data_IF_011139929675
#
_entry.id   IF_011139929675
#
_cell.length_a   1.000
_cell.length_b   1.000
_cell.length_c   1.000
_cell.angle_alpha   90.00
_cell.angle_beta   90.00
_cell.angle_gamma   90.00
#
_symmetry.space_group_name_H-M   'P 1'
#
loop_
_entity.id
_entity.type
_entity.pdbx_description
1 polymer ?
#
# COMPACT_ATOMS: atom_id res chain seq x y z
N UNK A 1 0.66 33.69 -27.59
CA UNK A 1 -0.40 33.69 -26.85
C UNK A 1 -0.95 32.07 -26.60
N UNK A 2 -0.45 31.34 -27.36
CA UNK A 2 -0.75 29.72 -26.38
C UNK A 2 0.68 29.22 -25.62
N UNK A 3 1.55 29.87 -26.21
CA UNK A 3 2.87 29.36 -25.47
C UNK A 3 3.05 30.31 -23.63
N UNK A 4 2.43 31.19 -23.93
CA UNK A 4 2.11 31.62 -22.43
C UNK A 4 1.81 31.28 -21.30
N UNK A 5 0.61 30.63 -21.58
CA UNK A 5 0.09 29.77 -20.37
C UNK A 5 0.38 28.49 -19.91
N UNK A 6 1.37 27.95 -20.95
CA UNK A 6 1.93 26.42 -20.62
C UNK A 6 2.86 26.78 -19.63
N UNK A 7 2.95 27.70 -19.50
CA UNK A 7 4.62 28.27 -18.05
C UNK A 7 3.61 28.06 -16.63
N UNK A 8 2.42 28.30 -16.74
CA UNK A 8 1.57 28.83 -15.35
C UNK A 8 1.12 27.65 -14.74
N UNK A 9 0.69 26.45 -15.77
CA UNK A 9 0.53 25.11 -14.97
C UNK A 9 1.43 24.41 -15.08
N UNK A 10 2.06 23.93 -13.66
CA UNK A 10 3.18 22.27 -14.04
C UNK A 10 2.61 21.23 -13.99
N UNK A 11 2.15 20.09 -14.43
CA UNK A 11 1.27 19.19 -13.90
C UNK A 11 2.31 17.52 -13.97
N UNK A 12 2.21 16.62 -13.74
CA UNK A 12 2.59 15.11 -12.91
C UNK A 12 1.18 14.36 -13.20
N UNK A 13 1.34 13.66 -14.26
CA UNK A 13 0.39 12.34 -14.28
C UNK A 13 1.33 11.08 -13.57
N UNK A 14 1.05 10.33 -12.80
CA UNK A 14 1.63 9.26 -12.18
C UNK A 14 0.94 7.91 -12.39
N UNK A 15 1.09 6.72 -12.41
CA UNK A 15 0.28 5.46 -12.26
C UNK A 15 1.46 5.01 -11.61
N UNK A 16 0.66 4.41 -9.93
CA UNK A 16 1.26 3.41 -8.83
C UNK A 16 0.38 1.86 -8.95
N UNK A 17 0.63 0.64 -8.77
CA UNK A 17 0.09 -0.65 -8.49
C UNK A 17 -0.04 -1.07 -7.33
N UNK A 18 -0.96 -1.77 -7.11
CA UNK A 18 -1.97 -2.40 -6.17
C UNK A 18 -0.55 -3.39 -5.23
N UNK A 19 -0.20 -4.00 -3.75
CA UNK A 19 0.29 -4.90 -3.10
C UNK A 19 -0.28 -5.39 -2.43
N UNK A 20 0.07 -6.93 -2.23
CA UNK A 20 -0.87 -7.77 -1.21
C UNK A 20 0.04 -8.15 -0.45
N UNK A 21 0.07 -8.36 0.84
CA UNK A 21 0.83 -8.84 1.99
C UNK A 21 0.43 -9.72 2.27
N UNK A 22 1.97 -10.23 2.03
CA UNK A 22 2.00 -12.26 2.27
C UNK A 22 2.57 -12.42 3.70
N UNK A 23 3.14 -11.23 4.53
CA UNK A 23 3.30 -10.79 5.77
C UNK A 23 2.68 -9.83 6.08
N UNK A 24 1.36 -10.14 7.07
CA UNK A 24 0.37 -9.17 7.22
C UNK A 24 0.61 -8.09 8.42
N UNK A 25 0.60 -6.69 8.31
CA UNK A 25 0.38 -5.84 8.56
C UNK A 25 -0.64 -5.70 9.38
N UNK A 26 -0.19 -5.58 11.28
CA UNK A 26 -1.69 -5.43 11.50
C UNK A 26 -1.79 -4.70 13.17
N UNK A 27 -1.85 -3.69 13.19
CA UNK A 27 -0.75 -2.76 14.53
C UNK A 27 -0.50 -1.87 14.21
N UNK A 28 -0.26 -0.78 14.85
CA UNK A 28 0.43 0.45 14.77
C UNK A 28 1.21 0.26 16.40
N UNK A 29 2.33 0.92 16.51
CA UNK A 29 2.99 1.31 17.45
C UNK A 29 2.81 2.88 17.71
N UNK A 30 3.03 3.81 16.61
CA UNK A 30 2.74 5.17 17.10
C UNK A 30 1.32 5.28 15.74
N UNK A 31 0.47 6.14 16.05
CA UNK A 31 -0.79 6.19 15.28
C UNK A 31 -0.54 7.91 14.20
N UNK A 32 0.22 8.42 14.52
CA UNK A 32 0.66 9.80 14.26
C UNK A 32 1.61 9.69 13.06
N UNK A 33 2.41 8.52 13.30
CA UNK A 33 3.25 8.46 12.23
C UNK A 33 3.41 7.12 11.67
N UNK A 34 2.22 6.49 11.88
CA UNK A 34 2.14 4.97 11.38
C UNK A 34 2.85 4.42 11.76
N UNK A 35 3.33 3.67 12.14
CA UNK A 35 4.46 2.72 12.58
C UNK A 35 3.89 2.01 13.11
N UNK A 36 4.76 0.71 12.29
CA UNK A 36 4.04 -0.96 12.91
C UNK A 36 4.14 -1.49 13.71
N UNK A 37 3.37 -2.26 14.22
CA UNK A 37 4.36 -2.56 15.47
C UNK A 37 4.94 -4.12 15.16
N UNK A 38 5.16 -4.33 13.86
CA UNK A 38 5.63 -5.74 12.82
C UNK A 38 6.20 -4.96 11.56
N UNK A 39 6.97 -5.76 11.60
CA UNK A 39 7.47 -5.60 9.60
C UNK A 39 6.24 -6.26 9.09
N UNK A 40 6.36 -6.26 7.52
CA UNK A 40 5.34 -6.54 6.38
C UNK A 40 5.60 -7.10 5.26
N UNK A 41 5.50 -7.90 4.81
CA UNK A 41 6.44 -8.82 3.70
C UNK A 41 5.22 -8.20 2.41
N UNK A 42 4.92 -7.84 0.95
CA UNK A 42 3.80 -8.03 0.10
C UNK A 42 4.54 -8.40 -1.43
N UNK A 43 3.71 -8.85 -2.20
CA UNK A 43 3.87 -8.89 -3.64
C UNK A 43 3.44 -7.57 -4.61
N UNK A 44 4.28 -6.67 -5.00
CA UNK A 44 3.00 -5.68 -6.09
C UNK A 44 2.65 -6.38 -7.12
N UNK A 45 1.36 -5.85 -7.70
CA UNK A 45 0.58 -6.75 -8.99
C UNK A 45 0.94 -6.33 -9.95
N UNK A 46 0.66 -6.60 -11.45
CA UNK A 46 0.94 -5.79 -12.75
C UNK A 46 0.19 -4.77 -12.56
N UNK A 47 0.51 -3.58 -13.18
CA UNK A 47 0.12 -2.11 -13.44
C UNK A 47 -1.00 -2.05 -14.23
N UNK A 48 -0.71 -2.92 -15.45
CA UNK A 48 -1.62 -3.03 -16.67
C UNK A 48 -3.08 -3.36 -15.73
N UNK A 49 -3.09 -4.37 -14.50
CA UNK A 49 -4.42 -4.69 -14.24
C UNK A 49 -4.95 -4.11 -13.27
N UNK A 50 -4.36 -3.49 -12.13
CA UNK A 50 -4.91 -3.00 -10.89
C UNK A 50 -3.91 -1.62 -10.72
N UNK A 51 -4.40 -0.43 -10.52
CA UNK A 51 -3.35 0.71 -10.79
C UNK A 51 -4.18 1.65 -10.05
N UNK A 52 -3.83 3.01 -9.16
CA UNK A 52 -4.21 4.15 -9.41
C UNK A 52 -3.72 4.92 -9.64
N UNK A 53 -3.92 5.87 -10.99
CA UNK A 53 -3.75 7.07 -11.82
C UNK A 53 -3.54 8.55 -10.65
N UNK A 54 -2.77 8.96 -10.56
CA UNK A 54 -3.17 10.43 -9.97
C UNK A 54 -1.81 11.71 -10.94
N UNK A 55 -2.77 12.75 -10.89
CA UNK A 55 -2.37 13.85 -11.71
C UNK A 55 -2.34 14.96 -10.54
N UNK A 56 -1.36 15.68 -10.15
CA UNK A 56 -0.87 16.60 -9.78
C UNK A 56 -0.49 17.32 -10.29
N UNK A 57 -1.03 18.70 -10.28
CA UNK A 57 -1.03 20.20 -10.57
C UNK A 57 -0.67 21.06 -9.60
N UNK A 58 0.26 22.17 -10.04
CA UNK A 58 0.54 23.46 -9.19
C UNK A 58 0.31 24.89 -9.92
N UNK A 59 -0.47 25.62 -9.84
CA UNK A 59 -0.22 27.14 -10.47
C UNK A 59 -0.28 28.07 -9.44
N UNK A 60 0.02 29.43 -9.70
CA UNK A 60 0.13 30.61 -8.58
C UNK A 60 -1.13 31.39 -9.12
N UNK A 61 -1.91 30.82 -10.19
CA UNK A 61 -3.22 31.26 -10.29
C UNK A 61 -4.60 30.04 -9.45
N UNK A 62 -4.10 28.85 -9.02
CA UNK A 62 -5.06 28.74 -7.71
C UNK A 62 -5.36 29.27 -6.58
N UNK A 63 -6.30 29.31 -6.14
CA UNK A 63 -6.77 30.08 -4.77
C UNK A 63 -7.08 28.48 -3.67
N UNK A 64 -6.94 27.68 -3.80
CA UNK A 64 -7.35 26.39 -2.83
C UNK A 64 -6.41 24.85 -3.46
N UNK A 65 -6.26 24.44 -1.98
CA UNK A 65 -5.69 22.85 -2.45
C UNK A 65 -6.92 22.26 -2.64
N UNK A 66 -6.98 21.13 -3.76
CA UNK A 66 -8.19 20.57 -4.14
C UNK A 66 -8.25 19.00 -4.44
N UNK A 67 -8.70 18.28 -3.83
CA UNK A 67 -8.46 16.77 -4.70
C UNK A 67 -9.81 16.40 -5.36
N UNK A 68 -9.71 15.72 -6.08
CA UNK A 68 -10.80 15.04 -6.70
C UNK A 68 -10.53 13.23 -7.13
N UNK A 69 -11.29 12.48 -6.21
CA UNK A 69 -11.41 11.20 -6.39
C UNK A 69 -12.45 10.59 -6.84
N UNK A 70 -12.09 9.94 -7.76
CA UNK A 70 -12.53 8.99 -8.55
C UNK A 70 -14.26 10.15 -9.29
N UNK A 71 -13.83 11.66 -9.74
CA UNK A 71 -14.97 12.49 -10.15
C UNK A 71 -15.60 13.19 -9.08
N UNK A 72 -15.20 12.99 -7.96
CA UNK A 72 -15.86 13.61 -6.55
C UNK A 72 -14.83 14.16 -5.91
N UNK A 73 -15.16 15.71 -6.08
CA UNK A 73 -13.96 17.01 -5.24
C UNK A 73 -14.88 16.60 -3.69
N UNK A 74 -13.00 16.52 -3.00
CA UNK A 74 -12.83 16.67 -1.86
C UNK A 74 -12.17 17.72 -0.98
N UNK A 75 -12.61 18.40 0.04
CA UNK A 75 -11.69 19.37 0.60
C UNK A 75 -10.39 18.86 1.10
N UNK A 76 -8.98 19.66 1.18
CA UNK A 76 -8.26 18.86 1.36
C UNK A 76 -7.49 19.21 3.08
N UNK A 77 -8.52 20.31 3.20
CA UNK A 77 -8.50 20.81 4.79
C UNK A 77 -9.07 19.79 6.10
N UNK A 78 -9.58 18.72 5.50
CA UNK A 78 -10.54 17.27 5.91
C UNK A 78 -9.91 16.80 6.23
N UNK A 79 -8.51 16.31 5.00
CA UNK A 79 -8.05 15.16 5.00
C UNK A 79 -6.48 15.41 5.92
N UNK A 80 -6.26 15.06 7.01
CA UNK A 80 -4.81 15.19 7.68
C UNK A 80 -3.93 14.58 6.69
N UNK A 81 -4.35 13.12 6.97
CA UNK A 81 -2.85 12.58 5.97
C UNK A 81 -2.24 13.02 4.37
N UNK A 82 -3.64 13.40 3.44
CA UNK A 82 -2.87 14.56 2.31
C UNK A 82 -2.23 15.53 2.97
N UNK A 83 -2.46 16.13 3.74
CA UNK A 83 -2.24 17.27 4.04
C UNK A 83 -0.27 17.29 4.97
N UNK A 84 -0.21 15.72 5.86
CA UNK A 84 0.60 15.46 5.96
C UNK A 84 1.94 14.85 4.93
N UNK A 85 1.14 14.05 3.70
CA UNK A 85 2.41 13.84 3.06
C UNK A 85 2.68 15.34 1.96
N UNK A 86 1.41 16.20 1.42
CA UNK A 86 1.82 17.69 1.06
C UNK A 86 3.34 18.99 2.03
N UNK A 87 2.92 18.76 3.30
CA UNK A 87 3.82 19.47 4.18
C UNK A 87 5.17 19.02 3.96
N UNK A 88 5.20 17.32 3.89
CA UNK A 88 6.58 16.72 4.06
C UNK A 88 7.04 16.80 2.81
N UNK A 89 6.06 16.86 1.63
CA UNK A 89 6.84 16.97 -0.04
C UNK A 89 7.36 18.82 0.32
N UNK A 90 6.58 19.48 0.66
CA UNK A 90 7.26 21.12 0.58
C UNK A 90 8.46 21.17 1.42
N UNK A 91 8.11 20.65 2.83
CA UNK A 91 9.45 20.75 3.36
C UNK A 91 11.32 20.33 2.14
N UNK A 92 10.69 19.12 2.26
CA UNK A 92 11.97 18.45 1.49
C UNK A 92 12.37 19.54 -0.19
N UNK A 93 11.48 19.38 -0.73
CA UNK A 93 11.55 20.54 -2.13
C UNK A 93 12.26 22.08 -1.53
N UNK A 94 12.24 22.54 -0.07
CA UNK A 94 12.87 23.71 0.08
C UNK A 94 14.64 23.42 0.54
N UNK A 95 14.87 22.02 0.61
CA UNK A 95 16.45 21.46 0.28
C UNK A 95 16.62 21.66 -1.03
N UNK A 96 15.75 21.48 -2.30
CA UNK A 96 16.35 21.38 -3.60
C UNK A 96 17.20 22.89 -3.70
N UNK A 97 18.62 22.87 -4.31
CA UNK A 97 19.05 24.47 -5.09
C UNK A 97 18.04 25.45 -5.26
N UNK A 98 18.44 26.95 -5.06
CA UNK A 98 17.91 27.79 -5.22
C UNK A 98 17.89 27.86 -6.94
N UNK A 99 18.43 27.55 -7.19
CA UNK A 99 18.50 27.85 -9.16
C UNK A 99 17.56 26.72 -9.32
N UNK A 100 16.50 25.72 -9.18
CA UNK A 100 15.54 24.80 -9.31
C UNK A 100 14.42 25.98 -10.16
N UNK A 101 14.20 25.66 -11.16
CA UNK A 101 13.25 26.34 -12.04
C UNK A 101 11.97 26.60 -11.71
N UNK A 102 11.52 25.28 -10.05
CA UNK A 102 9.95 25.43 -9.86
C UNK A 102 9.79 26.50 -8.30
N UNK A 103 11.34 26.66 -8.03
CA UNK A 103 11.11 27.58 -6.66
C UNK A 103 10.15 28.43 -6.23
N UNK A 104 9.05 29.14 -7.00
CA UNK A 104 8.32 29.74 -7.09
C UNK A 104 6.73 29.33 -6.79
N UNK A 105 6.78 27.99 -7.10
CA UNK A 105 6.08 27.14 -7.29
C UNK A 105 5.93 26.90 -5.64
N UNK A 106 6.85 26.35 -5.17
CA UNK A 106 7.05 25.98 -3.78
C UNK A 106 5.35 26.11 -2.88
N UNK A 107 5.09 27.50 -3.17
CA UNK A 107 4.19 27.77 -2.22
C UNK A 107 2.81 28.08 -2.34
N UNK A 108 2.13 27.46 -4.06
CA UNK A 108 1.48 27.76 -4.43
C UNK A 108 0.43 26.41 -3.90
N UNK A 109 -0.62 26.73 -4.34
CA UNK A 109 -1.98 25.32 -3.71
C UNK A 109 -1.74 24.52 -5.25
N UNK A 110 -2.42 23.52 -5.01
CA UNK A 110 -2.11 21.99 -5.62
C UNK A 110 -3.76 21.63 -6.27
N UNK A 111 -3.74 21.32 -7.25
CA UNK A 111 -4.74 20.24 -7.55
C UNK A 111 -4.06 18.81 -7.72
N UNK A 112 -5.02 17.89 -7.14
CA UNK A 112 -5.28 16.64 -7.18
C UNK A 112 -6.25 15.98 -7.93
N UNK A 113 -6.27 14.98 -8.95
CA UNK A 113 -7.15 14.49 -9.32
C UNK A 113 -6.88 13.12 -9.94
N UNK A 114 -7.27 11.96 -8.93
CA UNK A 114 -7.05 10.72 -8.82
C UNK A 114 -7.76 9.59 -8.92
N UNK A 115 -7.84 8.57 -9.65
CA UNK A 115 -8.77 7.83 -10.06
C UNK A 115 -7.98 6.23 -9.89
N UNK A 116 -9.34 5.22 -9.52
CA UNK A 116 -8.89 4.21 -9.57
C UNK A 116 -9.24 3.21 -10.84
N UNK A 117 -8.51 2.18 -11.25
CA UNK A 117 -9.04 1.25 -12.46
C UNK A 117 -10.04 -0.02 -11.50
N UNK A 118 -10.27 -0.22 -10.21
CA UNK A 118 -10.86 -1.26 -9.92
C UNK A 118 -11.97 -0.93 -8.53
N UNK A 119 -12.86 -1.39 -8.25
CA UNK A 119 -14.21 -1.14 -7.39
C UNK A 119 -13.45 -0.19 -6.07
N UNK A 120 -13.71 0.58 -5.81
CA UNK A 120 -13.15 1.02 -4.21
C UNK A 120 -13.53 0.23 -3.01
N UNK A 121 -14.93 0.12 -3.06
CA UNK A 121 -14.98 -1.16 -1.91
C UNK A 121 -14.83 -2.49 -2.13
N UNK A 122 -13.79 -3.12 -2.83
CA UNK A 122 -13.30 -4.87 -3.52
C UNK A 122 -12.46 -5.17 -2.43
N UNK A 123 -12.07 -4.07 -1.60
CA UNK A 123 -10.86 -4.40 -0.52
C UNK A 123 -9.69 -4.50 -1.19
N UNK A 124 -9.39 -4.09 -2.25
CA UNK A 124 -8.12 -4.00 -2.80
C UNK A 124 -6.81 -3.11 -2.76
N UNK A 125 -7.37 -2.63 -1.38
CA UNK A 125 -5.71 -1.55 -0.75
C UNK A 125 -5.89 -0.40 -1.69
N UNK A 126 -6.98 -0.15 -1.78
CA UNK A 126 -6.95 1.33 -3.35
C UNK A 126 -6.08 2.76 -2.11
N UNK A 127 -6.06 2.76 -1.21
CA UNK A 127 -5.45 3.59 -0.22
C UNK A 127 -4.08 3.53 -0.46
N UNK A 128 -3.82 2.28 -0.43
CA UNK A 128 -2.04 1.80 -0.71
C UNK A 128 -1.68 2.78 -1.97
N UNK A 129 -2.31 2.04 -3.08
CA UNK A 129 -1.77 2.40 -4.46
C UNK A 129 -2.32 3.97 -4.83
N UNK A 130 -3.45 4.65 -4.10
CA UNK A 130 -3.24 5.74 -4.12
C UNK A 130 -2.55 6.91 -3.64
N UNK A 131 -2.16 6.82 -2.41
CA UNK A 131 -1.33 7.36 -1.41
C UNK A 131 0.32 7.22 -2.14
N UNK A 132 0.68 5.71 -2.82
CA UNK A 132 1.86 5.99 -3.36
C UNK A 132 1.74 6.10 -4.32
N UNK A 133 1.10 6.40 -4.90
CA UNK A 133 0.58 7.22 -6.74
C UNK A 133 0.75 8.74 -6.10
N UNK A 134 0.23 9.55 -4.75
CA UNK A 134 0.42 11.03 -4.81
C UNK A 134 1.66 10.51 -4.56
N UNK A 135 2.05 10.56 -3.48
CA UNK A 135 3.66 10.75 -2.91
C UNK A 135 4.73 10.68 -4.42
N UNK A 136 4.63 9.50 -5.10
CA UNK A 136 5.29 9.30 -6.13
C UNK A 136 4.98 10.71 -7.35
N UNK A 137 3.99 10.73 -7.75
CA UNK A 137 3.59 12.42 -8.60
C UNK A 137 3.86 13.91 -8.12
N UNK A 138 3.92 13.69 -6.58
CA UNK A 138 4.25 14.75 -5.94
C UNK A 138 6.33 15.22 -6.12
N UNK A 139 6.26 14.07 -5.49
CA UNK A 139 8.00 14.13 -5.59
C UNK A 139 8.42 14.13 -6.87
N UNK A 140 7.93 13.46 -7.96
CA UNK A 140 8.17 14.02 -9.58
C UNK A 140 7.97 15.38 -9.59
N UNK A 141 6.96 16.48 -9.14
CA UNK A 141 6.19 17.46 -9.67
C UNK A 141 7.21 18.22 -9.14
N UNK A 142 7.79 18.17 -7.46
CA UNK A 142 8.52 19.26 -6.19
C UNK A 142 9.95 18.71 -7.08
N UNK A 143 10.39 17.74 -8.03
CA UNK A 143 11.57 17.16 -7.67
C UNK A 143 12.45 16.83 -6.54
N UNK A 144 11.92 15.56 -5.72
CA UNK A 144 12.54 15.65 -4.57
C UNK A 144 13.16 14.19 -4.73
N UNK A 145 13.96 14.23 -4.78
CA UNK A 145 14.82 12.98 -4.95
C UNK A 145 15.63 12.66 -3.76
N UNK A 146 14.57 11.92 -3.01
CA UNK A 146 15.02 11.20 -1.55
C UNK A 146 13.84 9.77 -1.54
N UNK A 147 14.30 9.11 0.01
CA UNK A 147 13.48 7.52 0.12
C UNK A 147 12.14 8.70 0.42
N UNK A 148 11.21 8.17 -0.33
CA UNK A 148 9.75 8.80 -0.05
C UNK A 148 8.62 7.82 0.06
N UNK A 149 9.32 6.14 0.80
CA UNK A 149 8.26 5.28 1.54
C UNK A 149 7.84 6.04 2.52
N UNK A 150 8.76 6.73 3.23
CA UNK A 150 8.41 7.20 4.75
C UNK A 150 7.25 8.40 4.65
N UNK A 151 6.91 8.89 3.36
CA UNK A 151 5.65 9.73 2.80
C UNK A 151 4.91 9.04 2.68
N UNK A 152 4.66 8.72 1.84
CA UNK A 152 4.08 7.19 1.65
C UNK A 152 3.21 6.48 2.76
N UNK A 153 4.30 5.92 3.91
CA UNK A 153 3.64 5.81 5.16
C UNK A 153 2.88 6.08 5.88
N UNK A 154 2.99 7.86 6.18
CA UNK A 154 2.29 8.98 6.46
C UNK A 154 0.86 8.98 6.35
N UNK A 155 0.79 8.59 4.95
CA UNK A 155 -0.53 8.97 4.29
C UNK A 155 -1.26 7.53 4.74
N UNK A 156 -0.69 6.34 4.37
CA UNK A 156 -1.44 4.91 4.28
C UNK A 156 -0.25 3.85 4.80
N UNK A 157 -0.31 3.01 5.65
CA UNK A 157 0.64 2.64 6.19
C UNK A 157 1.72 1.62 5.37
N UNK A 158 1.17 0.62 4.77
CA UNK A 158 1.14 -0.14 3.21
C UNK A 158 1.16 0.85 2.01
N UNK A 159 0.95 1.73 1.85
CA UNK A 159 1.52 2.66 0.69
C UNK A 159 3.07 2.45 -0.02
N UNK A 160 3.43 2.85 1.75
CA UNK A 160 5.31 2.79 1.34
C UNK A 160 5.51 1.21 0.55
N UNK A 161 4.67 -0.08 -0.30
CA UNK A 161 5.35 -0.69 -0.41
C UNK A 161 4.92 -0.75 -1.60
N UNK A 162 4.01 -0.17 -1.80
CA UNK A 162 3.71 0.24 -3.70
C UNK A 162 4.53 1.06 -4.41
N UNK A 163 5.96 1.87 -3.65
CA UNK A 163 6.96 2.46 -3.86
C UNK A 163 7.91 1.54 -5.16
N UNK A 164 7.65 0.58 -4.53
CA UNK A 164 8.84 -0.36 -5.35
C UNK A 164 7.68 -1.84 -6.12
N UNK A 165 7.97 -2.20 -7.33
CA UNK A 165 7.62 -3.36 -8.78
C UNK A 165 8.70 -4.66 -7.00
N UNK A 166 7.77 -5.65 -7.57
CA UNK A 166 8.57 -7.43 -6.92
C UNK A 166 7.97 -7.76 -5.78
N UNK A 167 8.58 -8.11 -4.67
CA UNK A 167 8.48 -8.27 -3.94
C UNK A 167 9.02 -7.22 -2.78
N UNK A 168 8.54 -6.93 -1.56
CA UNK A 168 8.53 -5.63 -0.83
C UNK A 168 8.62 -5.91 0.55
N UNK A 169 9.67 -5.62 1.34
CA UNK A 169 9.01 -5.47 2.99
C UNK A 169 9.05 -4.13 3.51
N UNK A 170 8.07 -4.03 4.28
CA UNK A 170 7.94 -2.74 4.81
C UNK A 170 8.64 -3.22 6.15
N UNK A 171 10.20 -2.27 6.79
CA UNK A 171 10.54 -2.63 7.65
C UNK A 171 9.76 -1.83 9.03
N UNK A 172 9.92 -2.26 10.03
CA UNK A 172 9.01 -1.46 11.16
C UNK A 172 9.80 -0.19 11.79
N UNK A 173 10.92 -0.57 11.66
CA UNK A 173 12.10 0.47 12.25
C UNK A 173 12.04 0.03 13.53
N UNK A 174 13.30 0.71 14.58
CA UNK A 174 13.02 0.94 15.96
C UNK A 174 13.34 2.09 16.39
N UNK A 175 13.79 3.53 15.86
CA UNK A 175 13.49 4.94 16.06
C UNK A 175 12.09 5.40 16.48
N UNK A 176 12.62 6.43 17.07
CA UNK A 176 11.14 6.87 17.50
C UNK A 176 10.52 7.73 16.79
N UNK A 177 11.46 8.26 16.07
CA UNK A 177 10.82 9.32 14.67
C UNK A 177 10.52 8.71 13.39
N UNK A 178 10.64 7.28 13.56
CA UNK A 178 10.32 6.58 12.78
C UNK A 178 11.04 6.58 10.94
N UNK A 179 12.31 7.01 10.95
CA UNK A 179 13.11 7.77 9.79
C UNK A 179 13.25 6.13 9.02
N UNK A 180 13.70 5.12 10.38
CA UNK A 180 14.06 3.67 10.01
C UNK A 180 13.22 3.05 9.42
N UNK A 181 11.55 3.15 9.18
CA UNK A 181 10.57 2.53 9.14
C UNK A 181 9.85 2.50 7.47
N UNK A 182 10.99 2.47 6.80
CA UNK A 182 10.92 2.34 5.08
C UNK A 182 10.48 1.14 4.43
N UNK A 183 10.36 1.22 3.34
CA UNK A 183 10.23 -0.08 2.64
C UNK A 183 11.56 -0.37 2.01
N UNK A 184 11.28 -1.76 1.50
CA UNK A 184 12.51 -2.14 1.03
C UNK A 184 12.52 -2.99 -0.31
N UNK A 185 12.63 -3.33 -1.60
CA UNK A 185 12.35 -4.20 -2.33
C UNK A 185 13.69 -5.56 -2.08
N UNK A 186 12.75 -6.38 -1.91
CA UNK A 186 13.67 -7.78 -1.44
C UNK A 186 13.90 -8.55 -2.92
N UNK A 187 13.09 -8.94 -3.70
CA UNK A 187 12.95 -9.23 -4.89
C UNK A 187 12.52 -8.74 -6.03
N UNK A 188 13.18 -7.91 -7.64
CA UNK A 188 12.53 -7.49 -8.12
C UNK A 188 11.35 -8.43 -9.09
N UNK A 189 10.34 -7.90 -9.81
CA UNK A 189 9.69 -8.76 -10.89
C UNK A 189 9.99 -9.36 -11.61
N UNK A 190 10.82 -9.53 -11.91
CA UNK A 190 11.97 -11.17 -12.74
C UNK A 190 12.20 -12.01 -12.13
N UNK A 191 12.49 -11.39 -11.21
CA UNK A 191 13.07 -12.79 -9.87
C UNK A 191 11.99 -13.96 -10.27
N UNK A 192 10.53 -13.65 -10.28
CA UNK A 192 9.45 -14.79 -10.08
C UNK A 192 8.57 -14.85 -11.38
N UNK A 193 9.24 -14.46 -12.11
CA UNK A 193 8.20 -14.57 -13.64
C UNK A 193 6.86 -15.73 -13.70
N UNK A 194 7.05 -16.73 -13.33
CA UNK A 194 6.30 -17.49 -13.06
C UNK A 194 5.01 -17.60 -11.74
N UNK A 195 5.06 -16.61 -11.23
CA UNK A 195 4.13 -15.95 -10.03
C UNK A 195 3.02 -15.27 -10.39
N UNK A 196 1.74 -15.82 -10.09
CA UNK A 196 0.36 -15.23 -10.55
C UNK A 196 -0.45 -14.96 -9.31
N UNK A 197 -1.18 -14.30 -9.44
CA UNK A 197 -1.86 -13.76 -8.43
C UNK A 197 -3.38 -13.56 -8.71
N UNK A 198 -4.49 -14.50 -8.09
CA UNK A 198 -6.04 -14.67 -8.27
C UNK A 198 -6.65 -14.32 -7.54
N UNK A 199 -7.61 -12.82 -7.76
CA UNK A 199 -8.23 -12.09 -6.74
C UNK A 199 -9.63 -12.97 -7.24
N UNK A 200 -10.28 -13.52 -6.05
CA UNK A 200 -11.53 -13.95 -5.92
C UNK A 200 -12.64 -12.91 -5.04
N UNK A 201 -13.11 -12.04 -5.67
CA UNK A 201 -14.24 -10.94 -5.20
C UNK A 201 -15.47 -11.54 -4.80
N UNK A 202 -15.39 -12.03 -3.45
CA UNK A 202 -16.57 -12.89 -2.77
C UNK A 202 -17.95 -12.00 -2.75
N UNK A 203 -17.45 -10.68 -2.08
CA UNK A 203 -18.58 -9.49 -2.58
C UNK A 203 -17.87 -7.88 -3.13
N UNK A 204 -18.63 -6.86 -2.90
CA UNK A 204 -18.75 -5.81 -3.49
C UNK A 204 -18.89 -4.47 -2.38
N UNK A 205 -19.35 -5.08 -1.26
CA UNK A 205 -20.00 -4.35 -0.21
C UNK A 205 -19.11 -3.78 0.92
N UNK A 206 -19.58 -2.96 1.11
CA UNK A 206 -18.72 -1.70 1.71
C UNK A 206 -18.31 -2.26 3.00
N UNK A 207 -17.16 -2.34 4.09
CA UNK A 207 -16.66 -2.97 5.06
C UNK A 207 -17.37 -1.93 5.97
N UNK A 208 -18.27 -3.14 7.42
CA UNK A 208 -18.17 -2.85 8.51
C UNK A 208 -17.58 -1.60 9.55
N UNK A 209 -16.40 -2.10 9.48
CA UNK A 209 -15.61 -1.60 10.18
C UNK A 209 -14.22 -1.61 9.22
N UNK A 210 -13.50 0.22 9.45
CA UNK A 210 -12.34 0.01 8.63
C UNK A 210 -11.04 -0.27 8.99
N UNK A 211 -10.09 -0.66 8.38
CA UNK A 211 -8.98 -1.43 8.93
C UNK A 211 -7.85 -0.53 10.31
N UNK A 212 -8.25 1.03 10.21
CA UNK A 212 -7.57 1.48 10.89
C UNK A 212 -8.31 1.72 12.41
N UNK A 213 -9.65 1.65 12.46
CA UNK A 213 -10.25 1.26 13.89
C UNK A 213 -10.20 -0.50 13.97
N UNK A 214 -10.19 -1.47 13.26
CA UNK A 214 -9.82 -2.60 13.60
C UNK A 214 -8.44 -2.85 14.42
N UNK A 215 -7.32 -2.60 13.82
CA UNK A 215 -6.21 -3.10 14.03
C UNK A 215 -5.96 -2.00 15.10
N UNK A 216 -6.56 -0.69 15.67
CA UNK A 216 -6.31 -0.24 16.92
C UNK A 216 -6.73 -0.66 17.94
N UNK A 217 -8.26 -1.40 17.71
CA UNK A 217 -9.04 -2.31 18.71
C UNK A 217 -8.21 -3.19 19.25
N UNK A 218 -7.63 -4.08 17.91
CA UNK A 218 -6.91 -5.36 18.34
C UNK A 218 -5.96 -5.00 19.22
N UNK A 219 -5.41 -3.63 19.00
CA UNK A 219 -4.02 -3.78 20.27
C UNK A 219 -4.21 -3.51 21.45
N UNK A 220 -5.55 -2.59 21.83
CA UNK A 220 -5.84 -2.73 23.10
C UNK A 220 -6.84 -3.76 23.45
N UNK A 221 -7.36 -4.89 22.67
CA UNK A 221 -8.24 -6.15 23.23
C UNK A 221 -7.39 -7.35 23.60
N UNK A 222 -6.46 -7.77 22.01
CA UNK A 222 -5.91 -8.82 22.07
C UNK A 222 -4.80 -8.88 22.41
N UNK A 223 -4.86 -10.01 23.23
CA UNK A 223 -3.03 -10.50 23.62
C UNK A 223 -2.59 -10.97 22.66
N UNK A 224 -3.12 -12.07 21.97
CA UNK A 224 -2.52 -12.69 21.10
C UNK A 224 -1.78 -11.75 19.93
N UNK A 225 -2.40 -10.86 19.89
CA UNK A 225 -1.57 -9.57 18.80
C UNK A 225 -0.07 -9.38 19.12
N UNK A 226 -0.06 -8.98 20.41
CA UNK A 226 1.34 -8.96 21.29
C UNK A 226 2.38 -9.76 21.09
N UNK A 227 2.20 -11.12 20.95
CA UNK A 227 3.06 -11.90 20.73
C UNK A 227 2.92 -12.89 19.54
N UNK A 228 1.83 -12.46 18.32
CA UNK A 228 2.23 -12.42 17.30
C UNK A 228 3.28 -11.57 16.80
N UNK A 229 3.34 -10.17 17.33
CA UNK A 229 4.37 -8.87 16.73
C UNK A 229 5.63 -9.35 17.40
N UNK A 230 5.83 -9.82 18.44
CA UNK A 230 7.25 -10.43 19.20
C UNK A 230 7.49 -11.41 19.13
N UNK A 231 6.90 -12.75 18.40
CA UNK A 231 7.34 -14.09 18.30
C UNK A 231 7.47 -14.57 17.34
N UNK A 232 6.17 -14.62 16.44
CA UNK A 232 5.74 -15.33 14.86
C UNK A 232 6.66 -14.55 13.84
N UNK A 233 5.89 -13.23 13.99
CA UNK A 233 5.98 -11.89 12.72
C UNK A 233 7.78 -12.16 12.25
N UNK A 234 9.10 -12.04 13.35
CA UNK A 234 10.01 -11.84 13.29
C UNK A 234 10.73 -13.18 12.42
N UNK A 235 10.39 -14.36 13.00
CA UNK A 235 10.99 -15.43 12.86
C UNK A 235 10.00 -15.69 11.47
N UNK A 236 9.00 -15.66 10.51
CA UNK A 236 8.27 -15.22 9.67
C UNK A 236 9.11 -14.46 8.65
N UNK A 237 9.44 -12.83 9.05
CA UNK A 237 10.14 -12.45 8.33
C UNK A 237 11.69 -12.78 7.90
N UNK A 238 12.37 -13.51 8.57
CA UNK A 238 13.57 -14.03 8.63
C UNK A 238 13.22 -15.31 7.69
N UNK A 239 12.60 -16.25 7.70
CA UNK A 239 11.96 -17.35 6.49
C UNK A 239 11.87 -16.14 5.32
N UNK A 240 11.41 -16.19 5.25
CA UNK A 240 10.96 -15.40 4.13
C UNK A 240 11.70 -14.09 3.34
N UNK A 241 13.15 -14.37 3.51
CA UNK A 241 13.93 -13.22 3.05
C UNK A 241 14.46 -14.64 2.03
N UNK A 242 14.56 -16.16 2.53
CA UNK A 242 14.77 -16.80 0.97
C UNK A 242 13.53 -17.06 0.21
N UNK A 243 12.50 -16.07 0.11
CA UNK A 243 11.56 -16.35 -0.76
C UNK A 243 10.12 -17.37 -0.61
N UNK A 244 10.85 -18.81 -0.33
CA UNK A 244 10.14 -20.27 -0.57
C UNK A 244 9.34 -20.07 0.83
N UNK A 245 9.58 -19.47 1.62
CA UNK A 245 8.94 -19.62 2.98
C UNK A 245 7.59 -19.02 3.11
N UNK A 246 7.78 -17.78 2.02
CA UNK A 246 6.60 -16.50 2.08
C UNK A 246 4.79 -17.08 2.00
N UNK A 247 4.60 -18.17 1.34
CA UNK A 247 3.26 -19.43 1.06
C UNK A 247 2.95 -19.85 2.48
N UNK A 248 3.68 -19.93 3.57
CA UNK A 248 3.13 -20.63 4.96
C UNK A 248 2.06 -19.60 5.60
N UNK A 249 1.98 -18.49 5.29
CA UNK A 249 0.94 -17.69 6.54
C UNK A 249 -0.48 -17.61 6.71
N UNK A 250 -1.08 -18.75 6.09
CA UNK A 250 -2.79 -18.78 6.72
C UNK A 250 -3.25 -20.15 7.22
N UNK A 251 -2.98 -20.41 8.69
CA UNK A 251 -3.74 -21.92 8.73
C UNK A 251 -3.74 -21.64 10.11
N UNK A 252 -4.91 -21.75 10.82
CA UNK A 252 -6.77 -22.14 10.41
C UNK A 252 -6.77 -20.66 10.34
N UNK A 253 -7.67 -20.45 9.23
CA UNK A 253 -8.09 -18.62 9.07
C UNK A 253 -8.64 -17.79 10.29
N UNK A 254 -8.69 -16.47 10.31
CA UNK A 254 -9.28 -16.32 11.47
C UNK A 254 -10.93 -15.69 11.52
N UNK A 255 -12.00 -16.46 12.11
CA UNK A 255 -13.50 -16.11 11.73
C UNK A 255 -13.37 -14.28 12.78
N UNK A 256 -14.85 -14.50 12.29
CA UNK A 256 -15.61 -13.43 11.71
C UNK A 256 -15.05 -11.82 12.72
N UNK A 257 -14.83 -10.73 12.54
CA UNK A 257 -16.20 -10.22 11.23
C UNK A 257 -15.40 -10.35 9.77
N UNK A 258 -14.07 -10.51 9.61
CA UNK A 258 -13.50 -10.51 8.09
C UNK A 258 -13.96 -11.69 7.10
N UNK A 259 -14.19 -12.96 7.86
CA UNK A 259 -14.10 -13.81 6.23
C UNK A 259 -15.67 -14.41 6.80
N UNK A 260 -16.46 -14.80 5.50
CA UNK A 260 -17.92 -15.46 5.47
C UNK A 260 -17.74 -16.59 5.30
N UNK A 261 -18.93 -17.55 5.08
CA UNK A 261 -18.88 -18.90 5.02
C UNK A 261 -18.25 -19.04 3.35
N UNK A 262 -18.73 -18.42 2.29
CA UNK A 262 -17.98 -18.66 1.16
C UNK A 262 -16.35 -18.31 1.32
N UNK A 263 -15.63 -17.35 2.07
CA UNK A 263 -14.28 -17.34 2.31
C UNK A 263 -14.01 -18.62 2.91
N UNK A 264 -14.50 -19.14 4.17
CA UNK A 264 -14.06 -20.41 4.64
C UNK A 264 -14.09 -21.42 3.27
N UNK A 265 -14.91 -21.47 2.57
CA UNK A 265 -15.27 -22.34 1.96
C UNK A 265 -13.97 -22.72 0.64
N UNK A 266 -13.55 -21.54 0.12
CA UNK A 266 -12.60 -21.46 -0.90
C UNK A 266 -10.99 -21.58 -0.14
N UNK A 267 -10.85 -21.34 0.99
CA UNK A 267 -10.16 -21.69 1.67
C UNK A 267 -10.05 -23.20 1.92
N UNK A 268 -11.11 -23.93 2.16
CA UNK A 268 -11.15 -25.62 2.25
C UNK A 268 -10.97 -25.78 0.73
N UNK A 269 -11.44 -25.60 -0.14
CA UNK A 269 -11.16 -25.70 -1.59
C UNK A 269 -9.46 -25.91 -2.18
N UNK A 270 -8.67 -24.76 -1.65
CA UNK A 270 -7.79 -25.05 -2.44
C UNK A 270 -6.80 -25.29 -1.40
N UNK A 271 -7.19 -26.18 0.19
CA UNK A 271 -6.56 -26.72 0.83
C UNK A 271 -7.04 -28.14 0.38
N UNK A 272 -7.84 -28.45 -0.59
CA UNK A 272 -8.30 -30.10 -0.64
C UNK A 272 -7.37 -30.35 -1.87
N UNK A 273 -7.20 -28.78 -2.84
CA UNK A 273 -6.59 -28.95 -4.24
C UNK A 273 -5.13 -29.23 -4.04
N UNK A 274 -4.81 -28.75 -3.17
CA UNK A 274 -3.55 -28.95 -2.86
C UNK A 274 -3.07 -30.44 -2.08
N UNK A 275 -3.70 -30.76 -1.77
CA UNK A 275 -3.73 -32.45 -0.84
C UNK A 275 -3.56 -33.12 -2.00
N UNK A 276 -4.72 -32.94 -3.10
CA UNK A 276 -4.92 -34.20 -3.70
C UNK A 276 -3.53 -34.12 -4.95
N UNK A 277 -3.16 -33.05 -5.01
CA UNK A 277 -1.71 -32.97 -6.00
C UNK A 277 -0.56 -33.11 -5.34
N UNK A 278 -0.57 -33.54 -4.27
CA UNK A 278 0.53 -33.92 -3.34
C UNK A 278 1.57 -32.32 -3.21
N UNK A 279 1.08 -31.51 -3.36
CA UNK A 279 1.78 -30.22 -3.25
C UNK A 279 2.34 -30.37 -1.72
N UNK A 280 3.75 -29.77 -1.22
CA UNK A 280 4.31 -29.63 -0.11
C UNK A 280 3.53 -28.46 0.82
N UNK A 281 2.98 -28.56 1.74
CA UNK A 281 2.07 -27.02 2.27
C UNK A 281 3.01 -26.05 1.96
N UNK A 282 4.16 -25.98 2.39
CA UNK A 282 5.29 -25.24 2.10
C UNK A 282 5.50 -24.46 0.52
N UNK A 283 5.20 -25.03 -0.53
CA UNK A 283 5.52 -24.69 -2.08
C UNK A 283 4.43 -23.98 -2.95
N UNK A 284 3.32 -24.46 -3.09
CA UNK A 284 2.06 -23.89 -4.24
C UNK A 284 0.95 -23.98 -3.33
N UNK A 285 0.13 -22.81 -4.16
CA UNK A 285 -1.42 -22.22 -3.38
C UNK A 285 -1.23 -21.68 -2.50
N UNK A 286 -1.09 -20.99 -1.86
CA UNK A 286 -1.15 -19.99 -0.60
C UNK A 286 -2.49 -19.13 -0.59
N UNK A 287 -2.96 -18.90 0.03
CA UNK A 287 -4.09 -17.84 0.27
C UNK A 287 -3.62 -16.75 1.56
N UNK A 288 -4.22 -15.97 0.82
CA UNK A 288 -3.74 -14.52 1.81
C UNK A 288 -4.94 -13.95 1.60
N UNK A 289 -5.80 -13.50 2.97
CA UNK A 289 -7.01 -12.94 3.32
C UNK A 289 -6.32 -11.24 3.39
N UNK A 290 -7.00 -10.52 3.22
CA UNK A 290 -7.10 -8.78 3.35
C UNK A 290 -8.18 -8.62 4.21
N UNK A 291 -8.17 -7.95 5.34
CA UNK A 291 -9.07 -7.29 6.31
C UNK A 291 -9.97 -6.69 5.55
N UNK A 292 -11.28 -7.25 4.57
CA UNK A 292 -12.23 -6.96 4.08
C UNK A 292 -13.44 -8.07 4.22
N UNK A 293 -15.06 -7.18 3.95
CA UNK A 293 -15.48 -8.32 4.12
C UNK A 293 -15.60 -8.46 2.31
N UNK A 294 -15.09 -9.69 2.07
CA UNK A 294 -15.21 -10.24 1.01
C UNK A 294 -14.64 -10.43 -0.34
N UNK A 295 -12.92 -10.08 -0.28
CA UNK A 295 -12.28 -10.00 -1.42
C UNK A 295 -11.06 -11.69 -0.61
N UNK A 296 -11.19 -12.38 -0.92
CA UNK A 296 -10.21 -13.52 -0.72
C UNK A 296 -9.04 -13.34 -2.22
N UNK A 297 -7.92 -13.27 -1.41
CA UNK A 297 -7.14 -12.93 -2.42
C UNK A 297 -6.07 -14.26 -2.93
N UNK A 298 -6.06 -15.24 -4.39
CA UNK A 298 -5.06 -16.50 -4.19
C UNK A 298 -4.09 -16.23 -4.56
N UNK A 299 -2.17 -16.92 -3.82
CA UNK A 299 -1.18 -16.58 -4.52
C UNK A 299 -0.87 -17.84 -5.60
N UNK A 300 -1.35 -18.01 -6.88
CA UNK A 300 -0.93 -19.08 -7.34
C UNK A 300 0.28 -18.96 -7.84
N UNK A 301 1.37 -19.59 -7.38
CA UNK A 301 2.96 -20.10 -8.03
C UNK A 301 2.93 -20.80 -8.52
N UNK A 302 3.40 -20.56 -9.90
CA UNK A 302 3.57 -21.55 -11.01
C UNK A 302 5.10 -21.97 -10.20
N UNK A 303 5.58 -23.54 -10.01
CA UNK A 303 7.27 -23.55 -10.24
C UNK A 303 8.10 -22.76 -11.15
N UNK A 304 8.92 -21.99 -10.50
CA UNK A 304 10.02 -21.40 -11.40
C UNK A 304 10.90 -23.05 -11.31
N UNK A 305 10.67 -23.40 -12.83
CA UNK A 305 11.51 -24.80 -13.45
C UNK A 305 12.80 -24.15 -13.00
#
# INVERSE_FOLDING_TARGET
>A
MADEDEEKIQMVTCQAPVNIAVIKYWGKRDEELILPLNSSLSVTLGIDELHSITTVAVSPDFCEDCLWLNGRKHDIAEMPRIQKCLSKIRELSKCNPPNCSLSYLKDCYIHICSENNFPTAAGLASSAAGYSCLVFALSRLFQVDCEISEIARRGSGSACRSIFGGFVAWEKGELADGSDSIAKQIASQDHWKGFRVLILVVSDQQKGIGSTEGMKRSIETSYLLKLRAEFCVPQRMEESNQLHAVCQDTYPPITPPYMSSTSHRIVQLVTEYNNFYGFPKSLLNSITLEPAKEAVKYIISTKVR
#
